data_IF_465199191249
#
_entry.id   IF_465199191249
#
_cell.length_a   1.000
_cell.length_b   1.000
_cell.length_c   1.000
_cell.angle_alpha   90.00
_cell.angle_beta   90.00
_cell.angle_gamma   90.00
#
_symmetry.space_group_name_H-M   'P 1'
#
loop_
_entity.id
_entity.type
_entity.pdbx_description
1 polymer ?
#
# COMPACT_ATOMS: atom_id res chain seq x y z
N UNK A 1 -14.15 9.35 2.23
CA UNK A 1 -14.66 7.84 2.20
C UNK A 1 -15.39 8.13 1.52
N UNK A 2 -16.30 7.45 0.32
CA UNK A 2 -17.45 7.46 0.22
C UNK A 2 -18.67 6.44 0.71
N UNK A 3 -19.70 6.93 1.10
CA UNK A 3 -20.63 6.32 1.76
C UNK A 3 -21.50 5.45 1.52
N UNK A 4 -21.86 4.34 1.04
CA UNK A 4 -23.48 4.14 -0.04
C UNK A 4 -24.00 3.26 1.11
N UNK A 5 -24.90 3.64 1.27
CA UNK A 5 -26.49 2.85 2.37
C UNK A 5 -27.51 2.47 1.75
N UNK A 6 -27.60 1.38 1.60
CA UNK A 6 -28.65 0.41 0.67
C UNK A 6 -29.29 -0.19 1.14
N UNK A 7 -31.00 -0.04 1.33
CA UNK A 7 -31.86 -1.01 1.40
C UNK A 7 -32.70 -1.52 0.55
N UNK A 8 -32.83 -2.97 0.55
CA UNK A 8 -33.49 -3.07 -0.63
C UNK A 8 -33.06 -3.10 -2.16
N UNK A 9 -31.95 -2.99 -2.05
CA UNK A 9 -31.13 -2.61 -3.61
C UNK A 9 -31.32 -1.12 -3.46
N UNK A 10 -31.93 -0.33 -3.61
CA UNK A 10 -32.34 1.27 -3.30
C UNK A 10 -31.61 1.95 -2.70
N UNK A 11 -30.62 2.88 -2.86
CA UNK A 11 -29.71 3.63 -2.07
C UNK A 11 -30.62 4.83 -1.44
N UNK A 12 -30.29 4.28 0.10
CA UNK A 12 -30.98 5.32 0.74
C UNK A 12 -30.13 6.40 1.54
N UNK A 13 -28.63 6.14 1.60
CA UNK A 13 -27.74 7.38 2.06
C UNK A 13 -26.60 7.05 0.64
N UNK A 14 -25.94 8.47 0.57
CA UNK A 14 -24.93 8.45 -0.58
C UNK A 14 -24.35 9.67 0.05
N UNK A 15 -22.72 9.28 0.90
CA UNK A 15 -22.36 10.83 1.33
C UNK A 15 -20.99 10.61 1.13
N UNK A 16 -20.11 11.96 1.24
CA UNK A 16 -18.52 11.73 1.30
C UNK A 16 -18.53 12.35 2.28
N UNK A 17 -17.54 11.65 3.39
CA UNK A 17 -16.86 11.96 4.35
C UNK A 17 -15.62 12.13 4.06
N UNK A 18 -14.83 12.88 5.37
CA UNK A 18 -13.15 13.04 5.54
C UNK A 18 -13.22 11.29 6.20
N UNK A 19 -12.25 11.13 5.67
CA UNK A 19 -11.43 9.85 6.72
C UNK A 19 -11.94 10.34 8.50
N UNK A 20 -11.18 11.26 8.73
CA UNK A 20 -11.11 11.73 9.95
C UNK A 20 -12.81 12.01 10.11
N UNK A 21 -14.29 12.29 9.61
CA UNK A 21 -15.25 12.59 9.92
C UNK A 21 -15.77 11.18 10.41
N UNK A 22 -15.36 10.11 9.18
CA UNK A 22 -16.33 8.99 9.54
C UNK A 22 -15.38 8.34 10.75
N UNK A 23 -14.25 8.47 10.93
CA UNK A 23 -13.37 7.75 12.55
C UNK A 23 -14.24 8.26 13.51
N UNK A 24 -14.25 9.82 13.79
CA UNK A 24 -14.95 10.30 14.75
C UNK A 24 -16.62 10.33 15.04
N UNK A 25 -17.39 9.46 13.86
CA UNK A 25 -18.14 9.28 13.81
C UNK A 25 -18.48 7.59 14.55
N UNK A 26 -17.56 6.76 13.91
CA UNK A 26 -17.56 5.65 14.43
C UNK A 26 -17.15 5.82 16.04
N UNK A 27 -15.83 6.45 16.67
CA UNK A 27 -15.63 6.13 17.92
C UNK A 27 -16.71 7.17 18.57
N UNK A 28 -17.83 8.01 18.13
CA UNK A 28 -18.41 8.65 19.11
C UNK A 28 -19.94 7.39 19.08
N UNK A 29 -20.53 6.73 18.10
CA UNK A 29 -21.39 6.37 18.06
C UNK A 29 -21.49 5.23 19.46
N UNK A 30 -20.86 4.25 19.97
CA UNK A 30 -20.96 3.71 20.93
C UNK A 30 -21.67 2.31 20.63
N UNK A 31 -22.13 2.30 18.84
CA UNK A 31 -22.68 1.28 18.51
C UNK A 31 -22.11 0.24 17.63
N UNK A 32 -20.80 0.71 17.01
CA UNK A 32 -19.72 -0.19 16.61
C UNK A 32 -19.03 -1.14 16.91
N UNK A 33 -18.97 -2.54 16.48
CA UNK A 33 -17.55 -3.56 17.15
C UNK A 33 -16.43 -2.79 17.78
N UNK A 34 -15.97 -3.55 18.49
CA UNK A 34 -14.84 -3.44 18.77
C UNK A 34 -13.63 -3.09 18.08
N UNK A 35 -13.50 -4.11 17.22
CA UNK A 35 -12.63 -4.00 16.13
C UNK A 35 -12.55 -2.62 15.07
N UNK A 36 -13.37 -2.28 14.65
CA UNK A 36 -13.83 -0.95 13.69
C UNK A 36 -13.38 -0.24 14.66
N UNK A 37 -14.16 0.40 15.74
CA UNK A 37 -13.58 1.47 16.53
C UNK A 37 -11.99 1.57 16.64
N UNK A 38 -10.89 0.49 16.98
CA UNK A 38 -9.27 0.15 17.24
C UNK A 38 -9.22 0.70 15.64
N UNK A 39 -9.58 -0.13 14.81
CA UNK A 39 -9.10 0.62 12.97
C UNK A 39 -8.98 1.90 12.73
N UNK A 40 -10.65 2.57 13.29
CA UNK A 40 -10.71 4.09 13.24
C UNK A 40 -9.77 4.47 13.70
N UNK A 41 -8.95 4.51 15.28
CA UNK A 41 -8.37 5.05 16.11
C UNK A 41 -7.08 4.51 15.57
N UNK A 42 -6.43 3.44 15.07
CA UNK A 42 -5.10 3.71 14.48
C UNK A 42 -4.97 4.27 12.62
N UNK A 43 -6.22 4.44 12.72
CA UNK A 43 -6.31 5.00 10.90
C UNK A 43 -6.29 6.71 11.57
N UNK A 44 -6.35 7.26 12.82
CA UNK A 44 -6.09 8.89 13.20
C UNK A 44 -4.77 8.62 13.41
N UNK A 45 -4.12 8.23 14.08
CA UNK A 45 -2.83 8.10 14.61
C UNK A 45 -1.63 7.69 13.45
N UNK A 46 -2.00 6.84 12.69
CA UNK A 46 -1.28 6.59 11.61
C UNK A 46 -1.22 8.06 10.71
N UNK A 47 -2.01 8.81 10.62
CA UNK A 47 -2.61 10.01 9.88
C UNK A 47 -2.14 11.21 10.52
N UNK A 48 -2.26 11.34 11.78
CA UNK A 48 -1.29 12.36 12.63
C UNK A 48 0.77 12.17 12.42
N UNK A 49 0.81 10.57 12.44
CA UNK A 49 2.09 10.95 12.25
C UNK A 49 2.67 11.10 10.75
N UNK A 50 1.95 10.72 9.77
CA UNK A 50 2.33 11.26 8.74
C UNK A 50 1.91 12.70 8.34
N UNK A 51 1.44 13.48 8.93
CA UNK A 51 0.84 14.99 9.36
C UNK A 51 2.23 15.58 9.90
N UNK A 52 2.52 15.02 11.03
CA UNK A 52 3.89 15.67 11.43
C UNK A 52 5.47 15.02 10.58
N UNK A 53 5.62 13.61 10.24
CA UNK A 53 6.56 13.18 9.51
C UNK A 53 7.17 14.10 8.35
N UNK A 54 5.79 14.71 7.29
CA UNK A 54 5.71 14.96 6.25
C UNK A 54 5.57 16.83 6.47
N UNK A 55 5.40 17.11 7.56
CA UNK A 55 5.17 18.85 7.48
C UNK A 55 4.25 19.35 6.92
N UNK A 56 3.20 18.61 7.37
CA UNK A 56 1.77 18.32 6.48
C UNK A 56 0.74 19.24 7.23
N UNK A 57 0.54 20.16 7.67
CA UNK A 57 -0.82 20.86 8.40
C UNK A 57 -0.52 20.02 9.82
N UNK A 58 0.58 20.34 9.94
CA UNK A 58 1.42 19.97 11.42
C UNK A 58 0.71 20.72 12.72
N UNK A 59 0.00 22.04 12.26
CA UNK A 59 -0.78 23.32 13.33
C UNK A 59 -2.34 22.29 13.20
N UNK A 60 -2.58 21.46 12.59
CA UNK A 60 -3.87 21.21 12.69
C UNK A 60 -4.05 19.48 12.75
N UNK A 61 -3.20 19.04 13.39
CA UNK A 61 -3.48 17.46 13.83
C UNK A 61 -5.14 16.80 13.25
N UNK A 62 -4.94 15.55 12.76
CA UNK A 62 -5.91 14.90 12.36
C UNK A 62 -6.61 14.30 13.84
N UNK A 63 -6.13 13.97 14.85
CA UNK A 63 -6.32 13.31 16.07
C UNK A 63 -6.16 14.39 17.62
N UNK A 64 -5.82 15.35 16.70
CA UNK A 64 -5.56 16.80 17.74
C UNK A 64 -4.60 16.85 18.88
N UNK A 65 -3.63 15.86 18.17
CA UNK A 65 -2.14 15.74 19.12
C UNK A 65 -2.26 14.94 19.78
N UNK A 66 -3.74 14.00 20.02
CA UNK A 66 -3.57 13.28 21.59
C UNK A 66 -3.70 11.76 20.95
N UNK A 67 -2.94 10.84 21.48
CA UNK A 67 -2.66 9.35 20.60
C UNK A 67 -4.06 8.72 21.32
N UNK A 68 -5.12 8.03 20.22
CA UNK A 68 -6.13 7.39 20.59
C UNK A 68 -6.38 5.99 20.32
N UNK A 69 -4.87 5.56 20.25
CA UNK A 69 -4.48 4.15 20.37
C UNK A 69 -3.35 4.04 20.64
N UNK A 70 -2.82 2.34 20.92
CA UNK A 70 -2.03 2.11 21.77
C UNK A 70 -0.79 1.63 20.46
N UNK A 71 -0.17 2.54 20.01
CA UNK A 71 0.75 3.07 19.04
C UNK A 71 2.15 2.33 19.46
N UNK A 72 2.39 3.05 20.33
CA UNK A 72 3.80 3.31 20.98
C UNK A 72 4.34 1.92 21.44
N UNK A 73 3.37 0.68 21.90
CA UNK A 73 4.18 -0.66 22.35
C UNK A 73 4.58 -1.14 21.52
N UNK A 74 3.90 -0.83 19.85
CA UNK A 74 3.93 -1.82 18.79
C UNK A 74 5.93 -1.89 18.04
N UNK A 75 5.75 -3.10 18.34
CA UNK A 75 7.42 -3.11 17.56
C UNK A 75 7.32 -3.98 16.08
N UNK A 76 8.00 -3.05 15.22
CA UNK A 76 7.82 -3.36 14.19
C UNK A 76 9.17 -4.03 13.79
N UNK A 77 8.68 -5.70 12.79
CA UNK A 77 9.44 -6.31 12.31
C UNK A 77 10.87 -6.14 11.62
N UNK A 78 11.30 -6.73 11.87
CA UNK A 78 13.01 -6.43 10.94
C UNK A 78 12.79 -6.90 9.71
N UNK A 79 13.96 -6.28 8.84
CA UNK A 79 13.67 -6.24 7.46
C UNK A 79 14.34 -7.60 6.97
N UNK A 80 13.38 -8.30 6.41
CA UNK A 80 13.24 -9.84 5.73
C UNK A 80 12.51 -9.92 4.37
N UNK A 81 13.00 -9.28 3.40
CA UNK A 81 13.09 -9.35 2.40
C UNK A 81 14.76 -10.18 1.42
N UNK A 82 14.09 -11.16 0.72
CA UNK A 82 14.89 -12.81 0.41
C UNK A 82 15.31 -11.77 -1.37
N UNK A 83 16.24 -12.51 -1.90
CA UNK A 83 16.82 -11.96 -2.95
C UNK A 83 17.71 -12.98 -3.95
N UNK A 84 17.52 -13.02 -5.12
CA UNK A 84 18.31 -14.10 -5.60
C UNK A 84 18.30 -13.66 -7.10
N UNK A 85 20.04 -13.61 -7.68
CA UNK A 85 20.21 -12.95 -8.28
C UNK A 85 21.50 -13.99 -9.39
N UNK A 86 20.49 -13.91 -10.45
CA UNK A 86 21.03 -14.77 -11.62
C UNK A 86 21.48 -13.84 -13.01
N UNK A 87 21.11 -12.64 -12.92
CA UNK A 87 21.49 -11.69 -13.87
C UNK A 87 22.48 -10.75 -14.27
N UNK A 88 23.01 -10.69 -15.68
CA UNK A 88 23.98 -10.00 -15.82
C UNK A 88 23.93 -8.57 -15.56
N UNK A 89 22.75 -7.78 -15.58
CA UNK A 89 22.41 -6.77 -16.26
C UNK A 89 22.37 -5.58 -14.86
N UNK A 90 21.30 -6.28 -13.52
CA UNK A 90 21.00 -5.82 -12.67
C UNK A 90 22.05 -5.96 -11.34
N UNK A 91 22.57 -4.98 -10.43
CA UNK A 91 23.66 -4.88 -9.79
C UNK A 91 23.05 -4.41 -8.94
N UNK A 92 21.87 -4.55 -8.40
CA UNK A 92 20.93 -4.19 -6.99
C UNK A 92 19.91 -3.57 -7.09
N UNK A 93 18.98 -3.60 -5.88
CA UNK A 93 17.57 -3.15 -5.77
C UNK A 93 17.44 -2.41 -4.37
N UNK A 94 16.59 -0.97 -5.16
CA UNK A 94 16.65 -0.44 -4.16
C UNK A 94 14.92 0.12 -4.26
N UNK A 95 14.52 -0.11 -2.67
CA UNK A 95 13.13 -0.02 -2.31
C UNK A 95 12.65 1.34 -1.85
N UNK A 96 10.84 1.48 -2.55
CA UNK A 96 10.23 2.59 -2.07
C UNK A 96 8.72 2.24 -1.61
N UNK A 97 8.28 3.12 -0.43
CA UNK A 97 6.74 3.02 -0.34
C UNK A 97 6.17 4.07 -0.64
N UNK A 98 5.18 4.27 -1.80
CA UNK A 98 4.45 5.26 -2.00
C UNK A 98 2.96 5.30 -1.15
N UNK A 99 2.30 6.08 -0.66
CA UNK A 99 1.20 6.46 0.13
C UNK A 99 0.31 7.38 0.10
N UNK A 100 0.41 8.14 -1.24
CA UNK A 100 -0.05 9.23 -1.76
C UNK A 100 -1.63 9.18 -2.18
N UNK A 101 -2.00 8.01 -2.99
CA UNK A 101 -3.15 7.65 -3.07
C UNK A 101 -3.64 6.64 -2.98
N UNK A 102 -2.55 5.00 -2.93
CA UNK A 102 -2.81 3.70 -2.81
C UNK A 102 -1.57 3.34 -2.56
N UNK A 103 -1.33 2.82 -1.31
CA UNK A 103 0.00 1.80 -1.04
C UNK A 103 0.54 1.00 -2.51
N UNK A 104 1.74 1.61 -2.71
CA UNK A 104 2.43 1.28 -3.94
C UNK A 104 3.75 0.47 -3.15
N UNK A 105 4.33 -0.62 -2.93
CA UNK A 105 6.08 -0.89 -2.97
C UNK A 105 6.42 -0.85 -4.35
N UNK A 106 7.53 -0.23 -4.61
CA UNK A 106 8.57 0.26 -5.68
C UNK A 106 9.86 -0.32 -5.43
N UNK A 107 10.18 -1.40 -6.15
CA UNK A 107 11.38 -1.59 -7.03
C UNK A 107 11.89 -1.22 -7.58
N UNK A 108 13.12 -0.50 -7.56
CA UNK A 108 14.11 -0.62 -8.46
C UNK A 108 15.56 -0.30 -8.87
N UNK A 109 15.52 -1.58 -9.55
CA UNK A 109 16.69 -2.21 -10.21
C UNK A 109 17.56 -1.53 -10.63
N UNK A 110 18.60 -1.06 -9.93
CA UNK A 110 20.09 -0.93 -10.71
C UNK A 110 20.72 -1.68 -11.95
N UNK A 111 20.38 -0.95 -13.16
CA UNK A 111 21.18 -1.81 -14.29
C UNK A 111 21.78 -1.11 -14.76
N UNK A 112 23.01 -1.65 -15.68
CA UNK A 112 23.92 -1.03 -16.48
C UNK A 112 23.67 -1.25 -18.05
N UNK A 113 22.23 -1.24 -18.62
CA UNK A 113 21.81 -1.19 -19.81
C UNK A 113 21.38 0.25 -19.94
N UNK A 114 21.31 0.30 -21.04
CA UNK A 114 21.08 2.07 -21.62
C UNK A 114 19.48 1.96 -22.05
N UNK A 115 18.77 0.99 -21.66
CA UNK A 115 17.52 1.11 -22.34
C UNK A 115 16.53 -0.22 -21.57
N UNK A 116 15.56 0.15 -21.17
CA UNK A 116 14.51 -1.30 -20.64
C UNK A 116 14.67 -1.93 -21.86
N UNK A 117 14.36 -1.96 -22.90
CA UNK A 117 13.96 -3.03 -23.67
C UNK A 117 14.63 -4.03 -24.14
N UNK A 118 14.11 -5.21 -24.04
CA UNK A 118 14.30 -6.61 -24.14
C UNK A 118 14.07 -7.29 -22.50
N UNK A 119 14.31 -6.17 -21.91
CA UNK A 119 13.82 -6.98 -20.03
C UNK A 119 12.06 -7.26 -20.25
N UNK A 120 12.51 -7.97 -19.11
CA UNK A 120 10.48 -8.40 -18.95
C UNK A 120 10.60 -8.34 -17.48
N UNK A 121 9.34 -7.98 -16.90
CA UNK A 121 8.74 -8.38 -15.27
C UNK A 121 7.35 -9.16 -15.17
N UNK A 122 7.58 -9.92 -13.85
CA UNK A 122 6.62 -10.16 -13.18
C UNK A 122 6.65 -9.66 -11.62
N UNK A 123 4.84 -9.72 -10.98
CA UNK A 123 4.69 -9.36 -9.97
C UNK A 123 3.69 -10.32 -9.26
N UNK A 124 4.27 -11.31 -8.89
CA UNK A 124 3.70 -12.76 -8.37
C UNK A 124 3.52 -13.43 -9.65
N UNK A 125 3.73 -13.52 -10.35
CA UNK A 125 3.61 -14.55 -11.71
C UNK A 125 3.44 -13.88 -12.85
N UNK A 126 2.21 -12.51 -12.90
CA UNK A 126 1.63 -11.26 -13.01
C UNK A 126 2.52 -10.49 -14.25
N UNK A 127 2.22 -10.59 -15.79
CA UNK A 127 3.74 -9.64 -16.57
C UNK A 127 2.88 -8.04 -16.34
N UNK A 128 3.93 -7.69 -15.65
CA UNK A 128 4.27 -5.99 -15.58
C UNK A 128 4.93 -5.72 -16.36
N UNK A 129 5.28 -6.29 -17.72
CA UNK A 129 6.78 -5.66 -18.61
C UNK A 129 6.00 -4.59 -19.46
N UNK A 130 4.75 -4.00 -19.60
CA UNK A 130 4.34 -3.04 -20.36
C UNK A 130 4.86 -2.12 -19.69
N UNK A 131 4.65 -2.23 -18.40
CA UNK A 131 4.95 -0.48 -17.36
C UNK A 131 6.73 -0.51 -17.13
N UNK A 132 7.56 -0.94 -17.37
CA UNK A 132 8.59 -0.63 -17.24
C UNK A 132 9.08 0.36 -17.72
N UNK A 133 9.88 1.19 -17.26
CA UNK A 133 10.26 2.22 -17.55
C UNK A 133 12.00 2.83 -17.05
N UNK A 134 13.22 3.15 -17.65
CA UNK A 134 14.33 3.36 -16.76
C UNK A 134 14.45 4.89 -16.40
N UNK A 135 14.75 4.78 -15.53
CA UNK A 135 14.64 5.84 -14.67
C UNK A 135 16.21 6.23 -14.26
N UNK A 136 17.33 7.18 -14.24
CA UNK A 136 18.54 7.27 -13.94
C UNK A 136 18.73 5.96 -13.50
N UNK A 137 19.34 4.94 -14.75
CA UNK A 137 20.14 4.01 -14.45
C UNK A 137 19.30 2.62 -13.29
N UNK A 138 18.28 2.69 -13.38
CA UNK A 138 17.41 2.00 -12.50
C UNK A 138 15.75 1.44 -13.24
N UNK A 139 15.81 0.51 -13.33
CA UNK A 139 14.38 -0.32 -14.37
C UNK A 139 13.42 -0.13 -12.97
N UNK A 140 11.88 0.31 -13.11
CA UNK A 140 11.26 0.59 -11.89
C UNK A 140 9.81 -0.73 -12.24
N UNK A 141 9.52 -1.38 -11.19
CA UNK A 141 8.68 -2.34 -10.90
C UNK A 141 7.89 -2.10 -9.96
N UNK A 142 6.65 -1.73 -10.12
CA UNK A 142 5.73 -1.40 -9.07
C UNK A 142 4.93 -2.24 -8.94
N UNK A 143 4.33 -2.77 -7.38
CA UNK A 143 3.57 -3.12 -7.09
C UNK A 143 2.05 -2.56 -5.98
N UNK A 144 1.02 -2.19 -6.84
CA UNK A 144 0.16 -1.55 -6.54
C UNK A 144 -0.76 -2.36 -6.00
N UNK A 145 -2.42 -1.41 -5.64
CA UNK A 145 -3.09 -2.08 -4.78
C UNK A 145 -3.30 -3.14 -3.67
N UNK A 146 -2.09 -2.86 -2.42
CA UNK A 146 -2.12 -3.60 -1.66
C UNK A 146 -2.72 -3.15 -0.60
N UNK A 147 -3.61 -3.23 -0.02
CA UNK A 147 -4.94 -3.18 1.05
C UNK A 147 -3.74 -3.35 2.68
N UNK A 148 -4.13 -2.50 3.72
CA UNK A 148 -3.95 -2.18 4.64
C UNK A 148 -3.57 -3.61 5.61
N UNK A 149 -4.84 -4.31 5.32
CA UNK A 149 -4.56 -5.89 6.09
C UNK A 149 -3.74 -6.58 5.27
N UNK A 150 -2.97 -6.48 4.23
CA UNK A 150 -1.97 -6.98 3.48
C UNK A 150 -0.79 -6.86 3.54
N UNK A 151 -0.49 -5.60 4.28
CA UNK A 151 0.83 -5.35 4.05
C UNK A 151 2.12 -6.12 4.53
N UNK A 152 1.76 -6.92 5.02
CA UNK A 152 2.93 -8.32 5.72
C UNK A 152 2.84 -9.53 4.44
N UNK A 153 1.75 -9.24 3.51
CA UNK A 153 2.17 -10.15 2.39
C UNK A 153 3.11 -10.06 1.80
N UNK A 154 4.36 -10.71 1.53
CA UNK A 154 5.41 -10.64 0.71
C UNK A 154 4.90 -10.34 -0.68
N UNK A 155 5.68 -9.89 -1.54
CA UNK A 155 5.46 -10.03 -3.03
C UNK A 155 6.65 -10.61 -3.68
N UNK A 156 6.82 -11.33 -4.73
CA UNK A 156 7.76 -11.90 -5.74
C UNK A 156 7.80 -11.00 -7.00
N UNK A 157 8.74 -10.21 -6.62
CA UNK A 157 8.92 -9.14 -8.21
C UNK A 157 10.32 -9.71 -8.85
N UNK A 158 9.96 -10.44 -10.19
CA UNK A 158 10.91 -11.02 -10.78
C UNK A 158 11.48 -10.03 -11.93
N UNK A 159 12.99 -9.70 -12.18
CA UNK A 159 13.42 -8.63 -13.59
C UNK A 159 13.88 -9.72 -14.16
N UNK A 160 13.94 -10.15 -15.23
CA UNK A 160 14.30 -10.62 -16.27
C UNK A 160 15.32 -9.73 -17.44
N UNK A 161 16.27 -9.94 -17.23
CA UNK A 161 17.20 -9.05 -18.51
C UNK A 161 17.48 -9.98 -19.80
N UNK A 162 17.86 -8.96 -21.07
CA UNK A 162 17.71 -9.62 -22.27
C UNK A 162 18.65 -10.88 -22.70
N UNK A 163 19.45 -11.46 -21.51
CA UNK A 163 20.25 -12.29 -21.50
C UNK A 163 19.48 -14.02 -21.19
N UNK A 164 18.36 -13.75 -20.89
CA UNK A 164 17.75 -14.39 -19.50
C UNK A 164 17.76 -14.57 -18.36
N UNK A 165 19.18 -13.91 -17.58
CA UNK A 165 19.34 -14.08 -16.69
C UNK A 165 18.07 -13.05 -15.48
N UNK A 166 17.66 -14.07 -14.03
CA UNK A 166 16.50 -13.47 -13.47
C UNK A 166 16.82 -12.53 -11.88
N UNK A 167 16.67 -11.32 -12.08
CA UNK A 167 16.76 -10.80 -10.46
C UNK A 167 15.31 -11.16 -9.68
N UNK A 168 15.61 -12.13 -8.87
CA UNK A 168 14.27 -12.39 -7.79
C UNK A 168 14.05 -11.71 -6.86
N UNK A 169 13.18 -10.24 -6.61
CA UNK A 169 13.20 -9.70 -5.16
C UNK A 169 11.63 -9.71 -4.50
N UNK A 170 11.84 -10.67 -3.46
CA UNK A 170 10.58 -10.83 -2.55
C UNK A 170 10.69 -10.29 -1.46
N UNK A 171 9.33 -9.32 -1.03
CA UNK A 171 9.36 -8.17 -0.57
C UNK A 171 8.39 -7.61 0.07
N UNK A 172 7.75 -7.14 1.20
CA UNK A 172 6.51 -6.44 1.53
C UNK A 172 6.93 -4.98 2.26
N UNK A 173 5.55 -4.33 2.24
CA UNK A 173 5.56 -2.89 2.60
C UNK A 173 6.05 -2.83 4.18
N UNK A 174 5.70 -4.13 5.16
CA UNK A 174 6.93 -4.44 5.92
C UNK A 174 8.09 -4.41 6.31
N UNK A 175 8.72 -5.27 5.22
CA UNK A 175 10.01 -5.16 5.70
C UNK A 175 10.42 -3.46 4.87
N UNK A 176 10.31 -2.70 4.02
CA UNK A 176 10.10 -1.38 4.00
C UNK A 176 10.22 -0.95 5.24
N UNK A 177 8.91 -1.06 6.22
CA UNK A 177 9.02 -0.68 7.72
C UNK A 177 10.36 -0.79 8.56
N UNK A 178 10.75 -2.13 8.08
CA UNK A 178 11.51 -2.75 9.41
C UNK A 178 12.90 -2.02 8.48
N UNK A 179 12.95 -1.47 7.27
CA UNK A 179 14.38 -0.44 7.36
C UNK A 179 14.25 0.64 7.23
N UNK A 180 12.99 0.72 7.28
CA UNK A 180 12.63 2.89 7.28
C UNK A 180 13.09 3.04 8.91
N UNK A 181 12.38 1.95 9.72
CA UNK A 181 12.57 2.21 11.89
C UNK A 181 14.17 2.27 12.10
N UNK A 182 15.33 1.99 10.70
CA UNK A 182 16.07 2.36 11.34
C UNK A 182 17.06 4.17 11.23
N UNK A 183 16.23 4.61 10.78
CA UNK A 183 15.99 6.21 11.18
C UNK A 183 15.05 6.74 12.03
N UNK A 184 15.36 7.46 13.13
CA UNK A 184 14.83 7.86 14.44
C UNK A 184 13.83 8.75 14.31
N UNK A 185 13.58 9.58 12.97
CA UNK A 185 12.75 10.53 12.59
C UNK A 185 11.56 9.68 11.65
N UNK A 186 11.88 8.50 11.62
CA UNK A 186 10.92 7.47 10.98
C UNK A 186 10.19 6.52 12.01
N UNK A 187 10.34 6.02 12.78
CA UNK A 187 10.35 5.00 13.83
C UNK A 187 8.40 5.14 14.18
N UNK A 188 8.26 6.78 14.56
CA UNK A 188 6.49 6.95 15.08
C UNK A 188 5.52 6.87 14.24
N UNK A 189 6.31 6.94 12.85
CA UNK A 189 5.25 7.14 11.59
C UNK A 189 5.12 5.76 11.03
N UNK A 190 6.13 5.20 11.08
CA UNK A 190 6.21 3.75 10.87
C UNK A 190 5.73 2.56 11.79
N UNK A 191 5.75 3.00 13.12
CA UNK A 191 5.00 2.21 14.39
C UNK A 191 3.62 2.48 14.09
N UNK A 192 3.04 3.70 13.97
CA UNK A 192 1.90 3.96 13.80
C UNK A 192 1.21 3.38 12.64
N UNK A 193 1.59 3.32 10.96
CA UNK A 193 1.86 2.54 10.20
C UNK A 193 1.28 1.34 10.12
N UNK A 194 2.09 0.61 10.90
CA UNK A 194 2.31 -1.26 11.22
C UNK A 194 0.90 -1.22 12.32
N UNK A 195 0.84 -0.41 13.18
CA UNK A 195 -0.29 -0.58 14.11
C UNK A 195 -2.16 -0.15 13.42
N UNK A 196 -1.96 0.39 12.26
CA UNK A 196 -2.77 0.53 11.52
C UNK A 196 -3.46 -0.80 10.65
N UNK A 197 -2.16 -1.49 10.08
CA UNK A 197 -1.87 -2.55 9.75
C UNK A 197 -2.77 -3.91 10.43
N UNK A 198 -2.15 -3.99 11.50
CA UNK A 198 -2.77 -4.98 12.57
C UNK A 198 -3.91 -4.88 12.72
N UNK A 199 -4.12 -3.60 13.05
CA UNK A 199 -6.15 -3.59 13.09
C UNK A 199 -6.60 -3.80 12.06
N UNK A 200 -6.21 -3.42 10.54
CA UNK A 200 -6.97 -3.82 9.79
C UNK A 200 -7.16 -5.19 9.05
N UNK A 201 -6.01 -5.96 10.00
CA UNK A 201 -5.98 -7.56 9.88
C UNK A 201 -6.88 -8.16 10.77
N UNK A 202 -6.40 -7.47 11.83
CA UNK A 202 -7.82 -7.86 12.64
C UNK A 202 -9.11 -7.85 12.73
N UNK A 203 -9.74 -6.56 11.98
CA UNK A 203 -10.86 -6.24 11.20
C UNK A 203 -11.31 -7.24 10.09
N UNK A 204 -12.54 -8.59 10.69
CA UNK A 204 -12.61 -9.45 9.57
C UNK A 204 -14.34 -8.51 8.80
N UNK A 205 -14.51 -7.29 9.37
CA UNK A 205 -15.65 -6.89 8.63
C UNK A 205 -16.64 -7.67 8.91
N UNK A 206 -18.25 -7.11 8.45
CA UNK A 206 -19.53 -7.93 8.82
C UNK A 206 -19.74 -8.25 6.51
N UNK A 207 -18.86 -9.61 6.92
CA UNK A 207 -19.20 -10.13 5.87
C UNK A 207 -19.53 -9.62 4.31
N UNK A 208 -18.66 -8.40 3.57
CA UNK A 208 -18.29 -7.97 2.83
C UNK A 208 -17.73 -8.94 1.29
N UNK A 209 -18.54 -9.79 0.50
CA UNK A 209 -17.78 -10.34 -0.46
C UNK A 209 -17.19 -9.42 -1.27
N UNK A 210 -16.26 -8.99 -1.20
CA UNK A 210 -15.15 -7.90 -2.41
C UNK A 210 -15.07 -9.15 -3.58
N UNK A 211 -15.98 -8.79 -4.29
CA UNK A 211 -16.05 -9.44 -5.85
C UNK A 211 -14.90 -8.59 -6.75
N UNK A 212 -13.79 -9.42 -6.53
CA UNK A 212 -11.98 -8.30 -7.59
C UNK A 212 -12.68 -8.64 -8.75
N UNK A 213 -13.35 -7.94 -9.07
CA UNK A 213 -13.35 -7.70 -10.54
C UNK A 213 -11.75 -7.13 -10.92
N UNK A 214 -11.16 -8.33 -11.47
CA UNK A 214 -9.77 -8.41 -12.09
C UNK A 214 -10.62 -7.64 -13.51
N UNK A 215 -10.15 -6.49 -14.41
CA UNK A 215 -10.77 -6.36 -15.28
C UNK A 215 -10.11 -7.09 -16.28
N UNK A 216 -10.79 -7.70 -17.10
CA UNK A 216 -10.26 -8.47 -18.77
C UNK A 216 -10.69 -7.58 -19.83
N UNK A 217 -9.77 -6.89 -20.54
CA UNK A 217 -10.05 -6.32 -21.60
C UNK A 217 -11.55 -6.44 -22.53
N UNK A 218 -12.06 -5.21 -23.14
CA UNK A 218 -13.36 -5.69 -24.07
C UNK A 218 -13.76 -4.23 -24.02
N UNK A 219 -12.73 -3.24 -25.27
CA UNK A 219 -13.06 -2.12 -26.36
C UNK A 219 -13.69 -3.54 -26.98
N UNK A 220 -15.02 -2.65 -27.45
CA UNK A 220 -15.75 -2.34 -28.52
C UNK A 220 -16.94 -1.84 -28.91
N UNK A 221 -16.45 -0.46 -29.45
CA UNK A 221 -17.15 0.99 -30.14
C UNK A 221 -18.54 0.16 -30.45
N UNK A 222 -19.81 0.17 -30.53
CA UNK A 222 -20.97 -0.04 -31.07
C UNK A 222 -21.16 1.46 -32.07
N UNK A 223 -20.77 1.42 -32.93
CA UNK A 223 -21.80 2.57 -34.13
C UNK A 223 -23.00 2.77 -34.00
N UNK A 224 -23.58 3.93 -34.14
CA UNK A 224 -25.12 4.40 -33.90
C UNK A 224 -25.57 3.33 -35.67
N UNK A 225 -26.12 2.66 -35.86
CA UNK A 225 -26.97 2.40 -37.06
C UNK A 225 -28.08 3.43 -37.65
N UNK A 226 -28.11 4.01 -38.56
CA UNK A 226 -29.26 3.94 -38.72
C UNK A 226 -29.09 4.01 -40.60
#
# INVERSE_FOLDING_TARGET
>A
VHVVVKYDGAKIKDQYYSVKGYCDAVIKAGKYDAGLVELCKATLDYGRYAQEAFNYKADSLVNGGTDVSDWASVTVPDYGADKEDGSELVTGVTLSLVTTSKTQLVARFRTTAASPDGFSATVDGVDVTPGLALENGKIKVAVTGIAAKDLDAKKAIVLTDPKGGTYTFEVSPVDYMGLAVSKSSQVDLNRAFYNYHLKAKAYQGPGAVLTRALSASGLTAAAPAL
#
